data_IF_857238085503
#
_entry.id   IF_857238085503
#
_cell.length_a   1.000
_cell.length_b   1.000
_cell.length_c   1.000
_cell.angle_alpha   90.00
_cell.angle_beta   90.00
_cell.angle_gamma   90.00
#
_symmetry.space_group_name_H-M   'P 1'
#
loop_
_entity.id
_entity.type
_entity.pdbx_description
1 polymer ?
#
# COMPACT_ATOMS: atom_id res chain seq x y z
N UNK A 1 14.78 1.02 0.87
CA UNK A 1 13.17 0.08 1.21
C UNK A 1 12.64 0.21 -0.27
N UNK A 2 13.03 1.29 -1.01
CA UNK A 2 11.97 1.51 -2.19
C UNK A 2 11.64 -0.15 -3.03
N UNK A 3 12.97 -0.94 -3.40
CA UNK A 3 12.37 -2.06 -4.02
C UNK A 3 11.95 -3.67 -3.17
N UNK A 4 11.62 -3.09 -2.09
CA UNK A 4 10.91 -4.26 -1.37
C UNK A 4 9.49 -4.30 -2.41
N UNK A 5 8.50 -3.09 -2.52
CA UNK A 5 7.59 -2.62 -3.28
C UNK A 5 7.76 -2.47 -4.89
N UNK A 6 8.53 -2.28 -5.53
CA UNK A 6 8.37 -1.66 -6.44
C UNK A 6 9.88 -2.30 -7.37
N UNK A 7 10.65 -3.46 -6.70
CA UNK A 7 11.24 -3.95 -7.18
C UNK A 7 12.05 -5.21 -6.69
N UNK A 8 10.44 -5.92 -7.01
CA UNK A 8 9.92 -7.50 -7.02
C UNK A 8 10.49 -8.05 -5.90
N UNK A 9 10.59 -7.11 -4.78
CA UNK A 9 10.40 -7.60 -3.32
C UNK A 9 9.13 -7.93 -2.18
N UNK A 10 9.76 -8.17 -1.30
CA UNK A 10 8.46 -8.85 -0.51
C UNK A 10 6.71 -7.98 -0.45
N UNK A 11 6.51 -7.20 -0.93
CA UNK A 11 6.09 -6.68 -0.91
C UNK A 11 5.17 -5.78 -1.99
N UNK A 12 5.39 -6.34 -2.71
CA UNK A 12 5.02 -6.15 -4.41
C UNK A 12 3.65 -5.82 -4.70
N UNK A 13 1.96 -6.27 -4.01
CA UNK A 13 1.38 -6.23 -4.00
C UNK A 13 0.53 -5.03 -3.74
N UNK A 14 1.06 -4.17 -2.92
CA UNK A 14 0.99 -2.51 -2.87
C UNK A 14 1.42 -1.92 -3.84
N UNK A 15 1.55 -2.16 -4.83
CA UNK A 15 2.85 -1.44 -6.02
C UNK A 15 1.69 -0.10 -6.42
N UNK A 16 1.67 1.14 -6.52
CA UNK A 16 0.74 1.72 -7.21
C UNK A 16 1.72 2.41 -8.50
N UNK A 17 1.06 2.54 -9.95
CA UNK A 17 1.91 3.41 -10.68
C UNK A 17 1.94 5.11 -10.37
N UNK A 18 1.19 5.46 -9.94
CA UNK A 18 0.82 7.03 -9.36
C UNK A 18 1.55 7.63 -8.07
N UNK A 19 2.10 6.48 -7.21
CA UNK A 19 2.40 6.52 -6.09
C UNK A 19 3.72 6.06 -5.60
N UNK A 20 5.18 6.36 -5.74
CA UNK A 20 5.80 5.41 -5.29
C UNK A 20 5.46 5.48 -3.72
N UNK A 21 5.51 4.03 -3.27
CA UNK A 21 5.92 4.04 -1.94
C UNK A 21 7.34 3.00 -1.71
N UNK A 22 7.34 3.05 -0.57
CA UNK A 22 8.54 2.54 0.07
C UNK A 22 8.30 1.84 1.65
N UNK A 23 8.70 0.51 1.73
CA UNK A 23 8.86 -0.02 2.73
C UNK A 23 9.33 -1.15 3.64
N UNK A 24 8.97 -1.64 4.71
CA UNK A 24 9.67 -2.76 4.72
C UNK A 24 8.42 -4.05 5.52
N UNK A 25 8.66 -5.20 5.10
CA UNK A 25 7.55 -6.10 5.54
C UNK A 25 8.36 -6.83 7.01
N UNK A 26 7.85 -7.31 8.42
CA UNK A 26 8.24 -7.89 9.28
C UNK A 26 7.56 -9.39 9.50
N UNK A 27 8.01 -10.20 10.32
CA UNK A 27 7.28 -11.19 11.19
C UNK A 27 7.57 -11.11 12.38
N UNK A 28 6.70 -11.01 13.89
CA UNK A 28 6.70 -11.22 14.73
C UNK A 28 6.65 -12.66 15.45
N UNK A 29 7.18 -13.21 15.99
CA UNK A 29 6.45 -14.48 16.26
C UNK A 29 6.19 -14.64 17.90
N UNK A 30 4.71 -14.99 18.06
CA UNK A 30 4.04 -15.36 19.28
C UNK A 30 4.56 -16.16 20.31
N UNK A 31 5.96 -16.35 21.04
CA UNK A 31 6.11 -16.95 21.71
C UNK A 31 6.15 -17.10 23.48
N UNK A 32 5.14 -17.81 23.44
CA UNK A 32 4.90 -17.63 25.02
C UNK A 32 6.04 -18.39 25.43
N UNK A 33 7.00 -18.60 26.21
CA UNK A 33 8.02 -19.30 26.60
C UNK A 33 7.75 -21.14 27.07
N UNK A 34 8.11 -22.06 26.27
CA UNK A 34 7.68 -23.63 26.38
C UNK A 34 6.10 -23.34 25.87
N UNK A 35 5.37 -23.03 25.46
CA UNK A 35 3.96 -23.66 25.10
C UNK A 35 3.69 -23.55 23.69
N UNK A 36 4.00 -24.91 23.08
CA UNK A 36 3.22 -24.78 21.68
C UNK A 36 1.76 -24.46 21.46
N UNK A 37 1.37 -23.49 21.05
CA UNK A 37 0.33 -22.79 20.65
C UNK A 37 -0.37 -23.05 19.53
N UNK A 38 0.12 -24.17 18.16
CA UNK A 38 -0.60 -24.04 16.90
C UNK A 38 -0.03 -23.62 15.90
N UNK A 39 -0.41 -23.75 15.24
CA UNK A 39 -0.09 -23.35 13.34
C UNK A 39 0.13 -21.57 13.17
N UNK A 40 -0.79 -20.87 13.79
CA UNK A 40 -0.69 -19.42 13.28
C UNK A 40 -0.46 -19.07 14.30
N UNK A 41 1.08 -18.72 14.96
CA UNK A 41 1.69 -17.91 16.27
C UNK A 41 2.23 -16.57 15.42
N UNK A 42 2.10 -16.57 14.14
CA UNK A 42 3.41 -15.37 13.73
C UNK A 42 2.04 -14.13 13.69
N UNK A 43 2.42 -12.90 14.30
CA UNK A 43 2.27 -11.29 13.58
C UNK A 43 3.01 -10.90 12.46
N UNK A 44 2.12 -10.51 11.45
CA UNK A 44 2.69 -9.82 10.53
C UNK A 44 2.55 -7.92 10.64
N UNK A 45 3.58 -7.85 10.58
CA UNK A 45 3.36 -6.10 10.20
C UNK A 45 4.39 -5.36 8.75
N UNK A 46 3.26 -4.64 8.75
CA UNK A 46 4.07 -3.59 7.92
C UNK A 46 4.65 -2.54 7.78
N UNK A 47 5.39 -1.65 7.56
CA UNK A 47 5.90 -0.28 7.55
C UNK A 47 6.06 0.29 6.43
N UNK A 48 5.33 1.21 5.98
CA UNK A 48 5.53 2.19 5.03
C UNK A 48 5.39 3.53 4.79
N UNK A 49 5.79 4.41 3.89
CA UNK A 49 5.57 5.82 3.27
C UNK A 49 5.68 5.59 2.12
N UNK A 50 4.95 7.28 1.93
CA UNK A 50 5.03 7.11 0.32
C UNK A 50 4.72 9.05 0.42
N UNK A 51 5.10 9.72 -0.83
CA UNK A 51 5.53 9.42 -1.71
C UNK A 51 7.13 9.09 -1.45
N UNK A 52 7.83 7.90 -2.12
CA UNK A 52 9.36 7.65 -1.30
C UNK A 52 10.35 8.83 -1.25
N UNK A 53 10.86 9.84 -2.04
CA UNK A 53 11.51 10.64 -2.26
C UNK A 53 11.24 12.00 -1.42
N UNK A 54 10.32 12.32 -1.35
CA UNK A 54 9.20 12.81 -0.63
C UNK A 54 7.94 12.45 0.43
N UNK A 55 8.73 11.56 1.72
CA UNK A 55 7.57 11.34 2.52
C UNK A 55 6.48 12.22 3.02
N UNK A 56 5.20 12.25 2.82
CA UNK A 56 4.30 13.19 3.39
C UNK A 56 2.58 12.07 4.25
N UNK A 57 3.05 11.06 3.84
CA UNK A 57 2.17 9.99 4.67
C UNK A 57 3.23 8.61 5.39
N UNK A 58 3.01 8.30 6.34
CA UNK A 58 3.76 6.81 6.99
C UNK A 58 2.52 6.00 7.02
N UNK A 59 2.22 4.74 6.98
CA UNK A 59 1.02 3.50 7.20
C UNK A 59 1.35 2.29 7.98
N UNK A 60 1.56 1.69 8.87
CA UNK A 60 2.07 1.12 9.58
C UNK A 60 0.38 -0.12 9.85
N UNK A 61 0.54 -1.49 9.39
CA UNK A 61 -0.48 -2.09 9.71
C UNK A 61 0.37 -3.49 10.47
N UNK A 62 -0.05 -3.89 11.02
CA UNK A 62 -0.11 -5.32 11.90
C UNK A 62 -1.51 -6.36 11.77
N UNK A 63 -1.34 -7.57 11.80
CA UNK A 63 -2.11 -8.74 11.68
C UNK A 63 -1.62 -9.49 12.45
N UNK A 64 -2.42 -9.75 13.34
CA UNK A 64 -2.61 -11.02 14.53
C UNK A 64 -2.47 -11.98 13.78
N UNK A 65 -1.79 -12.88 14.62
CA UNK A 65 -1.73 -14.37 14.04
C UNK A 65 -1.79 -14.72 12.62
N UNK A 66 -0.92 -14.22 11.41
CA UNK A 66 -1.06 -14.15 10.62
C UNK A 66 -0.15 -15.14 9.72
N UNK A 67 0.68 -15.52 10.49
CA UNK A 67 1.76 -16.64 10.13
C UNK A 67 3.07 -15.95 9.18
N UNK A 68 3.94 -16.95 9.59
CA UNK A 68 5.27 -16.18 8.38
C UNK A 68 5.28 -15.45 7.09
N UNK A 69 5.09 -14.37 6.95
CA UNK A 69 5.31 -13.35 5.69
C UNK A 69 3.80 -12.93 5.59
N UNK A 70 3.20 -13.42 6.45
CA UNK A 70 1.58 -13.54 5.92
C UNK A 70 0.87 -12.64 4.87
N UNK A 71 1.26 -13.63 3.77
CA UNK A 71 1.37 -13.47 2.22
C UNK A 71 0.14 -13.14 1.79
N UNK A 72 0.49 -11.88 1.10
CA UNK A 72 -0.05 -11.36 -0.10
C UNK A 72 -1.85 -10.38 1.03
N UNK A 73 -1.55 -9.81 2.30
CA UNK A 73 -2.43 -9.52 2.86
C UNK A 73 -1.81 -8.22 3.37
N UNK A 74 -1.06 -7.28 2.56
CA UNK A 74 -1.18 -6.00 2.25
C UNK A 74 -2.36 -5.15 1.57
N UNK A 75 -3.45 -5.07 0.93
CA UNK A 75 -4.54 -4.01 0.76
C UNK A 75 -4.52 -3.61 1.79
N UNK A 76 -4.53 -3.90 3.01
CA UNK A 76 -5.08 -2.36 3.88
C UNK A 76 -4.38 -1.12 3.67
N UNK A 77 -3.19 -1.94 4.00
CA UNK A 77 -2.45 -0.71 3.42
C UNK A 77 -2.36 -0.20 2.38
N UNK A 78 -2.81 -0.94 0.99
CA UNK A 78 -2.80 -0.30 -0.74
C UNK A 78 -4.48 0.67 -0.31
N UNK A 79 -5.29 0.12 0.10
CA UNK A 79 -6.31 0.99 0.72
C UNK A 79 -6.34 2.18 1.21
N UNK A 80 -5.70 2.24 2.26
CA UNK A 80 -5.07 3.82 2.48
C UNK A 80 -4.85 4.32 1.57
N UNK A 81 -3.83 3.99 1.28
CA UNK A 81 -2.76 5.29 0.04
C UNK A 81 -3.84 5.40 -0.55
N UNK A 82 -4.90 4.29 -1.72
CA UNK A 82 -5.76 4.97 -2.59
C UNK A 82 -6.83 6.32 -1.95
N UNK A 83 -7.43 5.99 -0.74
CA UNK A 83 -8.34 6.75 -0.03
C UNK A 83 -7.30 8.19 0.21
N UNK A 84 -6.30 7.89 0.49
CA UNK A 84 -5.70 9.28 0.94
C UNK A 84 -5.25 10.15 -0.20
N UNK A 85 -4.91 8.91 -1.48
CA UNK A 85 -4.90 10.09 -2.58
C UNK A 85 -5.84 10.77 -3.65
N UNK A 86 -6.95 9.90 -3.37
CA UNK A 86 -8.36 10.67 -3.73
C UNK A 86 -8.99 11.92 -3.02
N UNK A 87 -8.92 11.26 -1.64
CA UNK A 87 -9.19 12.83 -0.89
C UNK A 87 -7.95 14.28 -1.51
N UNK A 88 -7.00 13.49 -1.62
CA UNK A 88 -5.92 14.92 -2.32
C UNK A 88 -6.14 15.33 -3.82
N UNK A 89 -6.84 14.67 -4.17
CA UNK A 89 -7.22 14.91 -5.85
C UNK A 89 -8.64 15.67 -5.69
N UNK A 90 -9.35 15.15 -4.44
CA UNK A 90 -10.55 16.23 -4.30
C UNK A 90 -10.42 17.45 -3.67
N UNK A 91 -9.28 17.61 -2.50
CA UNK A 91 -9.12 18.87 -2.02
C UNK A 91 -8.36 19.98 -2.52
N UNK A 92 -7.35 19.56 -3.67
CA UNK A 92 -7.10 20.76 -5.03
C UNK A 92 -8.04 21.13 -5.20
N UNK A 93 -7.85 22.90 -4.61
CA UNK A 93 -9.16 23.62 -5.41
C UNK A 93 -9.26 23.01 -7.20
N UNK A 94 -10.58 23.23 -7.30
CA UNK A 94 -10.92 23.17 -8.78
C UNK A 94 -10.23 24.64 -9.16
N UNK A 95 -9.33 24.64 -10.49
CA UNK A 95 -8.72 25.63 -10.54
C UNK A 95 -10.29 26.65 -11.40
N UNK A 96 -10.54 27.25 -11.42
CA UNK A 96 -11.29 28.29 -12.29
C UNK A 96 -10.62 27.78 -13.54
N UNK A 97 -11.35 27.38 -14.62
CA UNK A 97 -10.76 26.86 -15.91
C UNK A 97 -10.14 25.66 -16.38
N UNK A 98 -9.93 25.04 -15.55
CA UNK A 98 -9.12 23.09 -15.51
C UNK A 98 -10.54 22.72 -16.82
N UNK A 99 -9.85 22.53 -18.15
CA UNK A 99 -10.46 21.00 -18.91
C UNK A 99 -10.78 20.15 -18.06
N UNK A 100 -11.76 19.17 -17.78
CA UNK A 100 -11.53 18.02 -16.84
C UNK A 100 -11.02 16.92 -17.37
N UNK A 101 -9.68 15.70 -17.14
CA UNK A 101 -9.14 14.79 -17.64
C UNK A 101 -9.89 13.70 -17.76
N UNK A 102 -11.01 13.04 -17.45
CA UNK A 102 -12.07 12.70 -17.55
C UNK A 102 -12.37 12.55 -18.72
N UNK A 103 -12.25 13.35 -19.58
CA UNK A 103 -12.55 12.75 -21.19
C UNK A 103 -11.34 13.35 -22.07
N UNK A 104 -10.83 11.77 -22.14
CA UNK A 104 -9.96 11.82 -23.12
C UNK A 104 -9.90 9.95 -23.01
N UNK A 105 -10.83 9.69 -24.44
CA UNK A 105 -11.09 7.67 -23.98
C UNK A 105 -12.09 7.58 -24.84
N UNK A 106 -12.93 7.72 -25.61
CA UNK A 106 -14.02 6.80 -26.64
C UNK A 106 -13.91 7.65 -28.24
N UNK A 107 -13.21 7.41 -28.91
CA UNK A 107 -13.09 7.45 -29.96
C UNK A 107 -14.17 7.45 -31.23
N UNK A 108 -15.30 8.06 -31.38
CA UNK A 108 -16.30 7.05 -32.26
C UNK A 108 -15.01 7.32 -33.75
N UNK A 109 -14.46 6.17 -34.14
CA UNK A 109 -14.55 5.59 -35.35
C UNK A 109 -16.04 6.20 -36.62
N UNK A 110 -15.25 8.01 -36.83
CA UNK A 110 -16.53 7.83 -38.03
C UNK A 110 -15.60 7.16 -39.91
N UNK A 111 -16.40 6.33 -40.43
CA UNK A 111 -16.73 6.30 -41.89
C UNK A 111 -17.96 5.10 -41.92
#
# INVERSE_FOLDING_TARGET
MWGVVNGGGTAGSIQMPDLEIAGKTGTAQVAEVGKDVGKNKDHAWFVSFAPAYKPEIAVIALIENSGFGGCTRHPPSRAIYETVSCKRVRQRPRRPGGLNPLIYGRNPRKT
#
